data_IF_564208974024
#
_entry.id   IF_564208974024
#
_cell.length_a   1.000
_cell.length_b   1.000
_cell.length_c   1.000
_cell.angle_alpha   90.00
_cell.angle_beta   90.00
_cell.angle_gamma   90.00
#
_symmetry.space_group_name_H-M   'P 1'
#
loop_
_entity.id
_entity.type
_entity.pdbx_description
1 polymer ?
#
# COMPACT_ATOMS: atom_id res chain seq x y z
N UNK A 1 -16.12 -4.55 12.27
CA UNK A 1 -15.43 -4.67 10.54
C UNK A 1 -14.30 -3.54 10.35
N UNK A 2 -13.62 -2.69 11.04
CA UNK A 2 -13.88 -1.31 9.79
C UNK A 2 -12.11 -1.19 10.46
N UNK A 3 -11.42 -1.49 10.51
CA UNK A 3 -9.52 -1.29 11.25
C UNK A 3 -8.87 -0.99 10.10
N UNK A 4 -9.34 -1.47 8.65
CA UNK A 4 -7.82 -1.30 7.55
C UNK A 4 -8.18 0.04 6.64
N UNK A 5 -9.48 0.04 6.34
CA UNK A 5 -9.90 1.51 5.75
C UNK A 5 -8.89 2.60 6.35
N UNK A 6 -9.52 3.39 7.94
CA UNK A 6 -8.48 4.49 8.27
C UNK A 6 -6.98 4.21 8.16
N UNK A 7 -6.26 3.26 7.86
CA UNK A 7 -4.80 3.18 7.67
C UNK A 7 -4.39 3.64 6.03
N UNK A 8 -5.08 3.53 5.15
CA UNK A 8 -4.72 4.11 3.69
C UNK A 8 -4.89 5.06 3.86
N UNK A 9 -5.62 5.54 4.66
CA UNK A 9 -5.94 7.16 4.46
C UNK A 9 -5.31 7.90 5.16
N UNK A 10 -4.73 7.61 6.48
CA UNK A 10 -4.06 8.25 7.51
C UNK A 10 -2.20 8.11 6.32
N UNK A 11 -1.86 7.45 5.92
CA UNK A 11 -0.97 7.04 4.94
C UNK A 11 -1.21 8.30 3.70
N UNK A 12 -1.77 7.90 2.79
CA UNK A 12 -2.12 9.07 1.97
C UNK A 12 -1.92 10.74 2.50
N UNK A 13 -2.39 10.90 3.85
CA UNK A 13 -2.15 12.42 4.27
C UNK A 13 -1.01 12.43 4.62
N UNK A 14 -0.47 11.47 5.91
CA UNK A 14 1.45 11.84 6.09
C UNK A 14 2.07 11.76 4.82
N UNK A 15 2.17 11.32 3.80
CA UNK A 15 2.65 11.22 2.65
C UNK A 15 2.36 12.51 1.14
N UNK A 16 1.22 13.29 1.40
CA UNK A 16 0.64 13.98 0.84
C UNK A 16 -0.14 13.29 -0.50
N UNK A 17 -0.37 12.33 -1.02
CA UNK A 17 -0.97 11.77 -2.16
C UNK A 17 -1.92 11.70 -1.81
N UNK A 18 -2.79 10.98 -2.93
CA UNK A 18 -4.36 10.61 -2.67
C UNK A 18 -4.70 9.41 -2.20
N UNK A 19 -5.62 9.24 -1.29
CA UNK A 19 -5.90 8.08 -0.79
C UNK A 19 -6.11 6.91 -1.87
N UNK A 20 -6.76 7.52 -2.73
CA UNK A 20 -6.93 6.05 -4.34
C UNK A 20 -5.60 6.02 -5.16
N UNK A 21 -4.04 7.14 -4.78
CA UNK A 21 -2.90 6.05 -4.91
C UNK A 21 -2.81 5.17 -3.93
N UNK A 22 -2.94 5.16 -2.79
CA UNK A 22 -2.65 4.12 -1.71
C UNK A 22 -3.79 2.94 -2.00
N UNK A 23 -4.96 3.23 -2.53
CA UNK A 23 -5.44 1.62 -2.68
C UNK A 23 -5.36 1.65 -3.65
N UNK A 24 -4.56 1.87 -4.96
CA UNK A 24 -3.73 1.45 -6.26
C UNK A 24 -2.22 0.52 -5.84
N UNK A 25 -1.77 0.91 -4.47
CA UNK A 25 -0.71 0.63 -4.44
C UNK A 25 -1.00 -0.79 -3.49
N UNK A 26 -1.67 -0.87 -2.83
CA UNK A 26 -2.62 -2.27 -2.07
C UNK A 26 -3.50 -3.16 -2.92
N UNK A 27 -3.83 -2.53 -4.78
CA UNK A 27 -3.94 -3.89 -5.46
C UNK A 27 -3.03 -4.02 -5.97
N UNK A 28 -1.85 -3.82 -6.18
CA UNK A 28 -0.67 -3.54 -7.35
C UNK A 28 -1.21 -3.14 -8.69
N UNK A 29 -1.77 -1.71 -8.85
CA UNK A 29 -2.65 -1.22 -9.86
C UNK A 29 -1.33 0.04 -10.39
N UNK A 30 -0.73 0.33 -9.13
CA UNK A 30 0.36 1.62 -9.42
C UNK A 30 1.61 1.00 -7.98
N UNK A 31 2.83 1.99 -8.63
CA UNK A 31 3.38 1.68 -7.76
C UNK A 31 4.07 3.35 -7.22
N UNK A 32 4.39 3.47 -5.85
CA UNK A 32 5.08 4.65 -5.40
C UNK A 32 6.38 4.58 -5.49
N UNK A 33 6.44 6.27 -5.92
CA UNK A 33 8.03 6.31 -6.52
C UNK A 33 8.74 6.01 -5.13
N UNK A 34 10.38 5.94 -5.34
CA UNK A 34 11.53 5.39 -4.60
C UNK A 34 11.30 6.15 -3.68
N UNK A 35 11.55 7.56 -3.64
CA UNK A 35 11.52 8.49 -2.61
C UNK A 35 10.65 8.46 -1.25
N UNK A 36 8.91 7.68 -1.64
CA UNK A 36 7.90 7.91 -0.70
C UNK A 36 8.18 6.17 -0.15
N UNK A 37 8.83 5.09 -0.70
CA UNK A 37 9.39 3.58 0.07
C UNK A 37 9.79 3.79 1.10
N UNK A 38 10.34 4.54 1.68
CA UNK A 38 10.71 4.09 3.03
C UNK A 38 10.27 5.26 3.95
N UNK A 39 9.72 6.15 3.41
CA UNK A 39 8.64 7.45 4.07
C UNK A 39 7.01 6.20 4.56
N UNK A 40 6.56 5.52 3.46
CA UNK A 40 5.44 4.64 4.02
C UNK A 40 5.98 3.22 4.45
N UNK A 41 6.91 2.98 4.68
CA UNK A 41 7.52 1.66 5.14
C UNK A 41 7.32 1.80 6.83
N UNK A 42 8.28 3.02 6.87
CA UNK A 42 8.10 3.87 8.42
C UNK A 42 6.82 4.10 8.51
N UNK A 43 6.30 4.43 8.17
CA UNK A 43 4.83 5.08 8.75
C UNK A 43 3.65 3.91 8.79
N UNK A 44 3.49 2.88 8.53
CA UNK A 44 2.57 1.16 7.97
C UNK A 44 3.57 0.23 9.28
N UNK A 45 4.96 0.90 9.84
CA UNK A 45 5.76 -0.15 10.09
C UNK A 45 5.85 -1.41 9.53
N UNK A 46 5.92 -1.47 8.35
CA UNK A 46 6.02 -2.21 7.22
C UNK A 46 7.39 -2.67 6.48
N UNK A 47 7.69 -3.43 5.78
CA UNK A 47 8.65 -3.55 5.23
C UNK A 47 8.25 -3.07 3.61
N UNK A 48 9.08 -2.19 2.74
CA UNK A 48 8.91 -2.14 1.09
C UNK A 48 8.15 -2.73 0.32
N UNK A 49 8.87 -4.32 0.84
CA UNK A 49 7.87 -5.24 -0.19
C UNK A 49 6.79 -5.66 0.10
N UNK A 50 6.33 -5.46 1.46
CA UNK A 50 4.75 -5.63 1.90
C UNK A 50 3.86 -4.63 0.75
N UNK A 51 4.35 -3.56 0.42
CA UNK A 51 4.03 -2.92 -0.46
C UNK A 51 3.82 -3.20 -1.85
N UNK A 52 4.76 -3.88 -2.44
CA UNK A 52 4.61 -4.43 -3.97
C UNK A 52 3.77 -5.70 -3.91
N UNK A 53 2.72 -5.95 -3.03
CA UNK A 53 2.10 -6.75 -2.56
C UNK A 53 2.71 -8.50 -2.93
N UNK A 54 4.41 -8.50 -2.75
CA UNK A 54 4.79 -9.83 -2.77
C UNK A 54 4.81 -10.51 -1.61
N UNK A 55 3.92 -10.02 -0.56
CA UNK A 55 3.43 -10.74 1.02
C UNK A 55 1.48 -11.70 0.54
N UNK A 56 1.30 -11.60 -0.61
CA UNK A 56 0.14 -12.27 -1.16
C UNK A 56 0.63 -13.69 -2.43
N UNK A 57 0.42 -14.67 -1.88
CA UNK A 57 0.61 -15.78 -1.84
C UNK A 57 -1.30 -15.94 -2.68
N UNK A 58 -1.12 -16.06 -3.98
CA UNK A 58 -2.87 -16.40 -4.67
C UNK A 58 -3.78 -15.92 -4.89
N UNK A 59 -4.07 -15.27 -6.24
CA UNK A 59 -4.79 -15.60 -6.82
C UNK A 59 -4.42 -16.23 -8.18
N UNK A 60 -4.40 -17.77 -8.99
CA UNK A 60 -4.34 -18.05 -9.99
C UNK A 60 -5.64 -18.52 -10.07
N UNK A 61 -6.90 -17.65 -10.40
CA UNK A 61 -7.72 -18.11 -11.41
C UNK A 61 -7.48 -18.20 -12.65
N UNK A 62 -7.35 -19.81 -12.73
CA UNK A 62 -7.16 -19.56 -14.11
C UNK A 62 -8.26 -21.46 -13.97
N UNK A 63 -9.62 -20.54 -14.35
CA UNK A 63 -10.85 -21.49 -14.12
C UNK A 63 -10.61 -21.87 -16.63
#
# INVERSE_FOLDING_TARGET
MESRGLQGIQVAAALNVSSNAVSKWANGQANPSADKLPALADLLNCSIDALYGRDSPEERDAS
#
